data_IF_720936260095
#
_entry.id   IF_720936260095
#
_cell.length_a   1.000
_cell.length_b   1.000
_cell.length_c   1.000
_cell.angle_alpha   90.00
_cell.angle_beta   90.00
_cell.angle_gamma   90.00
#
_symmetry.space_group_name_H-M   'P 1'
#
loop_
_entity.id
_entity.type
_entity.pdbx_description
1 polymer ?
#
# COMPACT_ATOMS: atom_id res chain seq x y z
N UNK A 1 -6.87 0.50 14.19
CA UNK A 1 -6.52 -0.19 13.06
C UNK A 1 -4.68 -0.37 12.92
N UNK A 2 -3.77 0.79 13.20
CA UNK A 2 -2.57 0.60 13.70
C UNK A 2 -2.00 0.22 14.78
N UNK A 3 -2.74 0.27 15.81
CA UNK A 3 -2.71 -0.27 17.29
C UNK A 3 -2.84 -1.62 16.89
N UNK A 4 -4.06 -2.12 16.44
CA UNK A 4 -4.41 -3.61 16.38
C UNK A 4 -2.83 -4.29 15.52
N UNK A 5 -2.52 -4.05 14.43
CA UNK A 5 -1.27 -4.48 13.87
C UNK A 5 0.08 -4.00 14.24
N UNK A 6 0.49 -3.10 15.18
CA UNK A 6 1.50 -3.02 16.31
C UNK A 6 1.27 -3.97 17.34
N UNK A 7 -0.25 -4.44 17.87
CA UNK A 7 -0.57 -5.46 19.07
C UNK A 7 0.09 -6.63 18.05
N UNK A 8 -0.10 -7.16 16.83
CA UNK A 8 0.00 -8.51 16.43
C UNK A 8 1.69 -8.54 16.01
N UNK A 9 2.45 -7.36 16.13
CA UNK A 9 3.71 -7.73 16.32
C UNK A 9 4.42 -8.08 17.08
N UNK A 10 4.15 -7.01 18.26
CA UNK A 10 4.58 -7.00 19.67
C UNK A 10 4.15 -8.49 20.35
N UNK A 11 2.97 -9.48 19.87
CA UNK A 11 2.64 -10.88 20.10
C UNK A 11 3.83 -11.48 19.08
N UNK A 12 4.64 -11.11 18.51
CA UNK A 12 5.59 -12.07 17.55
C UNK A 12 4.94 -12.51 16.24
N UNK A 13 3.89 -11.82 15.84
CA UNK A 13 3.15 -12.19 14.52
C UNK A 13 4.02 -11.30 13.38
N UNK A 14 4.29 -11.83 12.00
CA UNK A 14 4.39 -11.72 10.80
C UNK A 14 3.31 -10.73 9.97
N UNK A 15 3.27 -9.73 9.59
CA UNK A 15 2.61 -8.95 9.10
C UNK A 15 2.78 -8.43 7.50
N UNK A 16 1.49 -8.46 6.90
CA UNK A 16 1.78 -8.73 4.99
C UNK A 16 1.30 -7.48 4.84
N UNK A 17 1.74 -6.82 3.66
CA UNK A 17 1.20 -5.81 3.17
C UNK A 17 1.88 -5.01 2.01
N UNK A 18 1.30 -4.21 2.07
CA UNK A 18 2.24 -3.09 0.45
C UNK A 18 2.88 -1.98 0.74
N UNK A 19 4.32 -2.21 0.00
CA UNK A 19 5.16 -0.88 0.28
C UNK A 19 4.98 -0.34 -0.96
N UNK A 20 5.58 0.77 -0.91
CA UNK A 20 5.79 1.52 -2.07
C UNK A 20 7.57 1.15 -2.20
N UNK A 21 7.87 1.12 -4.01
CA UNK A 21 9.19 1.00 -4.20
C UNK A 21 10.18 2.34 -3.77
N UNK A 22 11.39 2.41 -3.63
CA UNK A 22 12.29 3.22 -3.28
C UNK A 22 11.85 4.52 -4.01
N UNK A 23 11.62 4.43 -5.32
CA UNK A 23 11.65 5.28 -6.07
C UNK A 23 9.94 6.14 -6.49
N UNK A 24 9.32 5.50 -5.21
CA UNK A 24 7.70 5.81 -5.50
C UNK A 24 6.90 5.11 -6.73
N UNK A 25 7.30 4.80 -7.75
CA UNK A 25 6.77 4.75 -9.22
C UNK A 25 6.05 3.43 -8.97
N UNK A 26 6.45 2.35 -8.35
CA UNK A 26 5.58 0.79 -7.78
C UNK A 26 5.29 0.67 -6.38
N UNK A 27 4.55 -0.37 -6.62
CA UNK A 27 4.34 -1.08 -4.90
C UNK A 27 4.36 -2.44 -4.62
N UNK A 28 5.01 -2.96 -3.99
CA UNK A 28 5.20 -4.31 -4.07
C UNK A 28 4.15 -5.12 -2.84
N UNK A 29 4.11 -6.40 -2.63
CA UNK A 29 3.50 -7.18 -1.43
C UNK A 29 4.81 -7.51 -0.26
N UNK A 30 5.49 -7.24 1.09
CA UNK A 30 5.92 -7.35 1.54
C UNK A 30 5.98 -8.48 2.88
N UNK A 31 6.50 -9.05 3.76
CA UNK A 31 6.74 -9.22 5.00
C UNK A 31 7.35 -8.71 5.73
N UNK A 32 6.26 -7.76 6.75
CA UNK A 32 7.36 -7.52 7.96
C UNK A 32 7.25 -7.47 9.35
N UNK A 33 7.99 -7.58 9.93
CA UNK A 33 8.03 -7.79 11.42
C UNK A 33 8.16 -7.14 12.52
N UNK A 34 8.69 -5.94 12.18
CA UNK A 34 9.53 -4.80 12.69
C UNK A 34 8.34 -3.56 12.88
N UNK A 35 8.69 -2.71 13.73
CA UNK A 35 7.64 -1.45 14.02
C UNK A 35 7.99 -0.36 12.95
N UNK A 36 9.14 -0.66 11.66
CA UNK A 36 9.80 -0.15 10.39
C UNK A 36 8.99 -0.46 9.74
N UNK A 37 8.93 -2.15 9.34
CA UNK A 37 8.47 -2.63 8.19
C UNK A 37 6.97 -2.24 8.54
N UNK A 38 6.12 -2.41 9.66
CA UNK A 38 4.62 -1.60 9.78
C UNK A 38 4.36 0.00 9.33
N UNK A 39 5.34 0.75 9.62
CA UNK A 39 5.38 2.34 9.23
C UNK A 39 5.59 2.09 7.73
N UNK A 40 5.89 1.29 6.69
CA UNK A 40 6.37 1.37 5.28
C UNK A 40 5.00 0.26 4.74
N UNK A 41 4.48 -0.32 5.15
CA UNK A 41 3.34 -0.73 4.71
C UNK A 41 2.13 0.31 5.04
N UNK A 42 2.10 1.29 6.11
CA UNK A 42 0.88 2.26 6.42
C UNK A 42 0.61 3.28 5.53
N UNK A 43 -0.61 3.53 5.07
CA UNK A 43 -0.85 4.24 3.91
C UNK A 43 -1.58 3.73 2.92
N UNK A 44 -1.74 4.97 2.62
CA UNK A 44 -2.45 4.31 0.98
C UNK A 44 -1.94 4.34 -0.26
N UNK A 45 -1.99 3.37 -1.27
CA UNK A 45 -1.41 2.97 -2.64
C UNK A 45 -2.89 2.87 -3.61
N UNK A 46 -2.93 3.61 -4.32
CA UNK A 46 -3.95 3.25 -5.37
C UNK A 46 -3.84 3.44 -6.53
N UNK A 47 -2.76 2.12 -6.45
CA UNK A 47 -2.85 1.32 -7.48
C UNK A 47 -2.36 -0.06 -7.46
N UNK A 48 -2.02 -0.57 -8.84
CA UNK A 48 -1.52 -2.37 -8.42
C UNK A 48 -0.38 -2.25 -7.83
N UNK A 49 -0.32 -3.12 -6.89
CA UNK A 49 0.60 -3.90 -6.16
C UNK A 49 1.17 -5.25 -6.66
N UNK A 50 2.05 -5.52 -6.82
CA UNK A 50 3.11 -6.38 -7.64
C UNK A 50 2.74 -7.54 -6.36
N UNK A 51 2.43 -8.89 -6.26
CA UNK A 51 2.46 -10.06 -5.36
C UNK A 51 3.06 -11.12 -5.44
N UNK A 52 3.88 -10.76 -6.49
CA UNK A 52 4.98 -11.88 -6.58
C UNK A 52 5.90 -12.80 -6.28
N UNK A 53 5.44 -14.46 -5.89
CA UNK A 53 6.37 -14.82 -4.74
C UNK A 53 5.64 -14.05 -3.54
N UNK A 54 4.64 -13.52 -2.59
CA UNK A 54 4.44 -13.25 -1.73
C UNK A 54 3.44 -14.47 -1.06
N UNK A 55 2.52 -14.85 -1.36
CA UNK A 55 1.96 -15.93 -1.50
C UNK A 55 2.75 -17.35 -0.66
N UNK A 56 3.57 -17.63 -1.69
CA UNK A 56 4.93 -18.88 -0.99
C UNK A 56 5.08 -18.50 0.08
N UNK A 57 5.94 -17.21 0.31
CA UNK A 57 6.56 -17.00 1.25
C UNK A 57 5.05 -17.17 2.54
N UNK A 58 4.12 -16.52 2.67
CA UNK A 58 2.75 -16.58 3.46
C UNK A 58 2.95 -17.91 3.85
N UNK A 59 2.57 -19.23 2.79
CA UNK A 59 2.84 -20.72 3.35
C UNK A 59 3.87 -21.31 3.60
N UNK A 60 5.13 -20.87 3.29
CA UNK A 60 6.35 -21.19 4.47
C UNK A 60 6.30 -20.77 5.42
N UNK A 61 5.42 -19.59 6.02
CA UNK A 61 5.69 -19.30 7.73
C UNK A 61 4.57 -19.92 8.25
N UNK A 62 3.19 -20.04 7.22
CA UNK A 62 2.37 -21.12 8.07
C UNK A 62 2.40 -22.26 8.29
N UNK A 63 3.82 -22.86 7.23
CA UNK A 63 4.10 -24.16 7.78
C UNK A 63 4.87 -24.36 9.05
N UNK A 64 5.58 -22.85 9.30
CA UNK A 64 6.44 -23.41 10.42
C UNK A 64 5.61 -22.71 11.72
N UNK A 65 4.84 -22.51 11.85
CA UNK A 65 3.47 -22.68 12.54
C UNK A 65 3.61 -21.10 13.11
N UNK A 66 3.89 -19.92 12.29
CA UNK A 66 4.26 -18.39 12.56
C UNK A 66 3.06 -18.12 12.70
N UNK A 67 2.60 -17.15 13.34
CA UNK A 67 1.53 -16.27 12.79
C UNK A 67 1.76 -15.19 11.96
N UNK A 68 0.32 -15.16 10.80
CA UNK A 68 0.52 -14.28 9.81
C UNK A 68 -0.93 -13.25 10.09
N UNK A 69 -0.20 -12.72 9.75
CA UNK A 69 -2.14 -11.28 9.19
C UNK A 69 -1.34 -10.97 7.93
N UNK A 70 -2.27 -11.51 6.97
CA UNK A 70 -1.84 -10.21 5.75
C UNK A 70 -3.24 -9.29 5.41
N UNK A 71 -2.93 -8.15 4.74
CA UNK A 71 -3.39 -7.28 4.29
C UNK A 71 -3.28 -6.84 2.50
N UNK A 72 -4.66 -7.27 2.11
CA UNK A 72 -4.86 -6.83 0.78
C UNK A 72 -6.35 -6.29 0.51
N UNK A 73 -6.17 -6.16 -0.99
CA UNK A 73 -7.38 -6.06 -1.45
C UNK A 73 -8.38 -7.51 -1.43
N UNK A 74 -9.61 -7.65 -1.48
CA UNK A 74 -10.24 -8.67 -1.39
C UNK A 74 -10.29 -9.51 -2.56
N UNK A 75 -10.13 -9.27 -3.92
CA UNK A 75 -9.24 -10.22 -5.02
C UNK A 75 -7.76 -10.39 -4.37
N UNK A 76 -6.95 -10.32 -3.96
CA UNK A 76 -5.61 -10.66 -3.33
C UNK A 76 -5.93 -11.42 -2.03
N UNK A 77 -6.91 -10.85 -1.35
CA UNK A 77 -7.57 -12.34 -0.23
C UNK A 77 -7.69 -13.36 -0.95
N UNK A 78 -8.30 -13.21 -1.64
CA UNK A 78 -9.02 -14.72 -2.16
C UNK A 78 -8.41 -15.08 -2.82
N UNK A 79 -7.29 -14.94 -3.87
CA UNK A 79 -5.75 -15.27 -4.47
C UNK A 79 -5.33 -16.00 -3.94
N UNK A 80 -5.05 -15.90 -2.38
CA UNK A 80 -3.91 -15.93 -1.68
C UNK A 80 -4.99 -17.56 -1.09
N UNK A 81 -6.09 -16.96 -0.53
CA UNK A 81 -6.61 -18.61 -0.11
C UNK A 81 -6.39 -19.57 -1.08
N UNK A 82 -7.08 -19.25 -2.48
CA UNK A 82 -6.81 -20.32 -3.75
C UNK A 82 -5.64 -20.73 -3.83
N UNK A 83 -4.38 -20.12 -3.38
CA UNK A 83 -3.24 -20.47 -3.47
C UNK A 83 -2.67 -21.45 -2.49
N UNK A 84 -3.19 -20.90 -1.25
CA UNK A 84 -3.36 -22.40 0.36
C UNK A 84 -3.96 -23.27 -0.08
N UNK A 85 -5.23 -23.33 -0.71
CA UNK A 85 -5.91 -24.68 -0.65
C UNK A 85 -6.57 -25.06 -0.11
N UNK A 86 -6.38 -24.58 1.31
CA UNK A 86 -6.71 -25.02 2.61
C UNK A 86 -6.66 -23.48 3.88
N UNK A 87 -7.67 -23.65 4.59
CA UNK A 87 -7.31 -22.94 6.32
C UNK A 87 -6.77 -23.01 7.00
N UNK A 88 -5.84 -22.24 7.41
CA UNK A 88 -5.11 -22.07 8.82
C UNK A 88 -4.81 -21.17 9.78
N UNK A 89 -4.98 -21.75 11.12
CA UNK A 89 -5.44 -21.13 11.98
C UNK A 89 -4.92 -20.08 12.66
N UNK A 90 -3.42 -20.27 11.97
CA UNK A 90 -2.42 -19.09 12.19
C UNK A 90 -2.59 -17.74 11.24
N UNK A 91 -3.31 -18.21 10.42
CA UNK A 91 -3.46 -16.92 9.54
C UNK A 91 -4.92 -15.95 9.59
N UNK A 92 -4.50 -14.63 9.66
CA UNK A 92 -5.50 -13.82 9.59
C UNK A 92 -5.54 -12.88 8.62
N UNK A 93 -6.61 -12.54 8.36
CA UNK A 93 -6.76 -11.83 6.61
C UNK A 93 -7.44 -10.85 7.11
N UNK A 94 -6.84 -9.39 6.74
CA UNK A 94 -7.52 -8.01 6.40
C UNK A 94 -7.54 -7.42 5.57
N UNK A 95 -9.29 -7.50 5.06
CA UNK A 95 -9.56 -7.04 3.83
C UNK A 95 -9.77 -5.09 3.93
N UNK A 96 -10.08 -4.51 2.54
CA UNK A 96 -10.45 -3.43 3.11
C UNK A 96 -11.67 -3.23 1.39
N UNK A 97 -13.01 -2.45 1.88
CA UNK A 97 -13.38 -2.08 0.58
C UNK A 97 -13.05 -1.29 -0.85
N UNK A 98 -12.25 -2.19 -1.38
CA UNK A 98 -11.73 -1.85 -2.99
C UNK A 98 -12.83 -1.29 -4.12
N UNK A 99 -12.72 0.15 -4.61
CA UNK A 99 -13.19 0.55 -5.01
C UNK A 99 -12.69 0.40 -6.83
N UNK A 100 -11.53 -0.40 -7.06
CA UNK A 100 -10.89 -0.78 -8.69
C UNK A 100 -9.71 -0.07 -7.74
N UNK A 101 -8.93 0.04 -9.08
CA UNK A 101 -7.43 0.54 -9.15
C UNK A 101 -7.21 0.56 -10.43
N UNK A 102 -6.21 1.62 -10.44
CA UNK A 102 -5.69 2.52 -11.16
C UNK A 102 -4.90 1.70 -11.93
N UNK A 103 -4.30 1.89 -13.75
CA UNK A 103 -3.22 1.49 -14.26
C UNK A 103 -2.16 1.84 -13.28
N UNK A 104 -1.09 1.12 -12.92
CA UNK A 104 0.21 1.36 -12.98
C UNK A 104 0.81 1.91 -14.26
N UNK A 105 0.76 2.34 -15.30
CA UNK A 105 1.58 3.11 -16.09
C UNK A 105 0.87 4.72 -15.69
N UNK A 106 -0.32 4.91 -15.92
CA UNK A 106 -1.06 5.87 -15.75
C UNK A 106 -0.21 6.54 -14.22
N UNK A 107 -0.21 5.98 -13.55
CA UNK A 107 0.19 6.47 -12.24
C UNK A 107 1.81 6.73 -12.07
N UNK A 108 2.84 6.00 -13.11
CA UNK A 108 3.89 6.43 -13.52
C UNK A 108 4.17 7.11 -14.24
N UNK A 109 3.72 7.37 -15.28
CA UNK A 109 3.51 9.10 -15.73
C UNK A 109 3.05 9.97 -15.33
N UNK A 110 2.06 9.97 -14.33
CA UNK A 110 1.56 11.12 -12.93
C UNK A 110 2.77 11.58 -12.72
N UNK A 111 3.74 10.48 -11.63
CA UNK A 111 5.11 10.47 -10.47
C UNK A 111 6.17 11.63 -11.97
N UNK A 112 6.15 11.14 -12.70
CA UNK A 112 7.36 11.81 -14.09
C UNK A 112 6.92 13.15 -14.47
N UNK A 113 5.50 12.94 -14.46
CA UNK A 113 5.20 14.62 -15.13
C UNK A 113 5.65 15.65 -13.58
N UNK A 114 5.25 15.01 -12.25
CA UNK A 114 5.69 16.09 -11.28
C UNK A 114 6.98 16.18 -10.79
N UNK A 115 8.01 14.79 -11.58
CA UNK A 115 9.36 15.57 -11.33
C UNK A 115 9.61 15.93 -12.04
N UNK A 116 9.58 16.11 -13.53
CA UNK A 116 9.69 17.06 -14.76
C UNK A 116 8.89 18.44 -14.05
N UNK A 117 7.85 19.03 -13.59
CA UNK A 117 7.57 20.04 -12.90
C UNK A 117 8.30 20.48 -12.43
N UNK A 118 8.22 19.76 -10.91
CA UNK A 118 9.79 20.07 -9.57
C UNK A 118 11.25 20.14 -10.36
N UNK A 119 11.44 19.51 -11.25
CA UNK A 119 12.84 19.16 -11.43
C UNK A 119 12.98 18.61 -10.17
N UNK A 120 12.87 17.21 -9.66
CA UNK A 120 13.36 17.03 -8.76
C UNK A 120 12.74 15.39 -8.55
N UNK A 121 13.54 14.55 -8.01
CA UNK A 121 12.83 13.22 -7.89
C UNK A 121 12.18 13.52 -6.75
N UNK A 122 11.06 11.84 -6.48
CA UNK A 122 10.25 12.07 -5.86
C UNK A 122 11.13 11.78 -4.11
N UNK A 123 10.96 12.24 -2.85
CA UNK A 123 10.96 11.31 -2.18
C UNK A 123 10.08 10.99 -1.09
N UNK A 124 8.51 11.40 -0.67
CA UNK A 124 8.04 10.86 -0.09
C UNK A 124 6.30 11.12 -1.07
N UNK A 125 5.66 9.77 -1.16
CA UNK A 125 3.91 10.20 -1.08
C UNK A 125 3.24 9.77 -0.03
N UNK A 126 2.19 10.98 -0.26
CA UNK A 126 0.77 10.40 1.07
C UNK A 126 -0.38 10.62 0.26
N UNK A 127 -0.88 9.29 -0.18
CA UNK A 127 -2.01 9.35 -0.82
C UNK A 127 -2.89 9.52 0.73
N UNK A 128 -4.14 10.43 0.68
CA UNK A 128 -5.22 10.45 1.38
C UNK A 128 -4.48 11.47 2.43
N UNK A 129 -3.21 11.89 2.34
CA UNK A 129 -2.92 12.95 3.51
C UNK A 129 -4.06 13.79 4.33
N UNK A 130 -3.53 14.02 5.53
CA UNK A 130 -4.65 14.27 6.56
C UNK A 130 -4.50 15.76 6.44
N UNK A 131 -2.84 16.28 6.19
CA UNK A 131 -2.80 17.69 6.65
C UNK A 131 -3.88 19.05 6.01
N UNK A 132 -4.47 18.43 5.63
CA UNK A 132 -5.88 19.34 5.39
C UNK A 132 -7.03 19.11 6.50
N UNK A 133 -6.95 17.85 6.87
CA UNK A 133 -8.13 17.80 7.93
C UNK A 133 -8.84 16.32 7.05
N UNK A 134 -9.89 15.30 7.96
CA UNK A 134 -10.00 14.05 7.34
C UNK A 134 -11.07 14.63 6.07
N UNK A 135 -12.16 15.76 6.35
CA UNK A 135 -12.51 15.83 4.97
C UNK A 135 -12.26 16.09 3.82
N UNK A 136 -11.13 16.55 3.58
CA UNK A 136 -10.19 17.04 2.53
C UNK A 136 -9.12 15.70 2.31
N UNK A 137 -9.22 14.72 1.58
CA UNK A 137 -8.42 14.00 1.27
C UNK A 137 -7.87 14.71 0.47
N UNK A 138 -6.32 14.53 0.21
CA UNK A 138 -5.49 14.89 -0.44
C UNK A 138 -4.09 13.92 -0.72
N UNK A 139 -3.29 14.36 -1.97
CA UNK A 139 -2.18 13.73 -2.44
C UNK A 139 -0.79 14.67 -2.00
N UNK A 140 -0.37 14.29 -1.28
CA UNK A 140 0.97 15.10 -0.70
C UNK A 140 2.05 14.44 -1.37
N UNK A 141 3.58 14.85 -2.03
CA UNK A 141 4.11 14.27 -2.24
C UNK A 141 5.43 15.24 -1.71
N UNK A 142 6.61 14.90 -1.38
CA UNK A 142 7.48 15.75 -1.28
C UNK A 142 8.60 15.44 -1.91
N UNK A 143 9.52 15.92 -2.45
CA UNK A 143 10.46 15.92 -3.45
C UNK A 143 11.87 15.91 -2.60
N UNK A 144 12.68 15.53 -3.43
CA UNK A 144 14.33 15.69 -2.60
C UNK A 144 14.53 17.41 -2.52
N UNK A 145 14.69 18.30 -2.99
CA UNK A 145 14.77 19.53 -3.39
C UNK A 145 14.01 20.25 -2.26
N UNK A 146 12.97 19.33 -1.39
CA UNK A 146 12.27 19.89 -0.21
C UNK A 146 10.97 20.77 -0.81
N UNK A 147 10.75 20.83 -2.36
CA UNK A 147 9.64 21.53 -2.61
C UNK A 147 8.61 20.96 -2.51
N UNK A 148 7.29 20.89 -2.35
CA UNK A 148 6.14 20.20 -1.91
C UNK A 148 4.56 20.14 -2.74
N UNK A 149 4.01 19.20 -3.46
CA UNK A 149 3.11 19.27 -3.98
C UNK A 149 2.09 18.81 -3.40
N UNK A 150 1.34 19.50 -2.83
CA UNK A 150 -0.27 19.42 -2.18
C UNK A 150 -1.88 19.57 -2.88
N UNK A 151 -2.57 18.75 -2.94
CA UNK A 151 -3.38 18.93 -4.50
C UNK A 151 -4.45 17.85 -3.02
N UNK A 152 -5.83 18.56 -2.61
CA UNK A 152 -7.36 17.90 -2.42
C UNK A 152 -7.90 17.01 -3.56
N UNK A 153 -8.39 15.84 -3.39
CA UNK A 153 -9.41 15.13 -4.15
C UNK A 153 -10.28 15.81 -5.50
N UNK A 154 -10.37 17.27 -5.58
CA UNK A 154 -11.00 18.13 -6.11
C UNK A 154 -10.08 18.24 -7.16
N UNK A 155 -8.46 18.80 -7.18
CA UNK A 155 -7.84 19.59 -7.83
C UNK A 155 -6.97 18.52 -8.16
N UNK A 156 -7.17 17.69 -7.45
CA UNK A 156 -5.57 16.44 -7.94
C UNK A 156 -6.10 15.18 -9.46
N UNK A 157 -5.43 15.70 -10.38
CA UNK A 157 -5.88 14.91 -11.42
C UNK A 157 -5.99 13.81 -11.39
N UNK A 158 -5.05 13.03 -10.62
CA UNK A 158 -4.74 11.47 -10.57
C UNK A 158 -6.03 11.04 -9.77
N UNK A 159 -6.34 11.59 -8.82
CA UNK A 159 -7.41 11.48 -7.58
C UNK A 159 -8.62 11.41 -8.88
N UNK A 160 -8.69 12.52 -9.57
CA UNK A 160 -9.91 12.76 -10.43
C UNK A 160 -10.25 11.82 -11.18
N UNK A 161 -9.03 11.00 -12.45
CA UNK A 161 -9.29 9.96 -13.24
C UNK A 161 -9.12 8.67 -12.15
N UNK A 162 -9.12 8.28 -11.19
CA UNK A 162 -9.61 7.29 -10.33
C UNK A 162 -11.26 7.32 -10.13
N UNK A 163 -11.99 8.86 -9.98
CA UNK A 163 -13.31 8.88 -10.15
C UNK A 163 -13.85 8.46 -11.16
N UNK A 164 -13.42 9.01 -12.35
CA UNK A 164 -14.12 9.31 -13.91
C UNK A 164 -14.46 7.60 -14.28
N UNK A 165 -13.18 6.51 -13.92
CA UNK A 165 -13.22 5.39 -14.85
C UNK A 165 -14.28 4.60 -14.16
N UNK A 166 -15.32 4.88 -13.60
CA UNK A 166 -16.52 3.98 -12.69
C UNK A 166 -17.58 4.07 -13.82
#
# INVERSE_FOLDING_TARGET
RSSDLSYFINSGGYIVGCVFSDDYKSAKHVVGRTYKDLQAIMGSKYFQSDTAGIYKRVLELLKRNERVLFCGTPCQVAALRAYLGREYENLYLLDFICKGINSPKAYIAYIEELEQKYKSTVKCVRQKSKKTGWQSLATNIIFENNKEYHKDRYTDWWIQGYKIGR
#
